data_IF_201402489715
#
_entry.id   IF_201402489715
#
_cell.length_a   1.000
_cell.length_b   1.000
_cell.length_c   1.000
_cell.angle_alpha   90.00
_cell.angle_beta   90.00
_cell.angle_gamma   90.00
#
_symmetry.space_group_name_H-M   'P 1'
#
loop_
_entity.id
_entity.type
_entity.pdbx_description
1 polymer ?
#
# COMPACT_ATOMS: atom_id res chain seq x y z
N UNK A 1 17.83 -8.18 1.74
CA UNK A 1 17.63 -6.60 2.62
C UNK A 1 18.20 -6.35 4.00
N UNK A 2 19.16 -5.52 4.00
CA UNK A 2 19.44 -4.93 4.86
C UNK A 2 19.09 -4.55 6.05
N UNK A 3 19.27 -4.61 7.02
CA UNK A 3 18.86 -3.82 8.28
C UNK A 3 18.40 -2.46 8.50
N UNK A 4 19.42 -1.80 8.07
CA UNK A 4 19.55 -0.08 7.84
C UNK A 4 18.16 -0.02 6.53
N UNK A 5 18.36 -0.37 5.65
CA UNK A 5 17.66 -0.11 4.18
C UNK A 5 16.05 -0.27 4.82
N UNK A 6 16.00 -1.51 5.81
CA UNK A 6 14.47 -1.89 6.00
C UNK A 6 14.19 -0.95 6.90
N UNK A 7 14.99 -0.24 8.47
CA UNK A 7 14.83 0.59 9.01
C UNK A 7 14.20 2.42 7.89
N UNK A 8 15.22 2.47 7.24
CA UNK A 8 15.16 3.68 6.70
C UNK A 8 13.69 3.15 5.49
N UNK A 9 13.30 2.67 4.82
CA UNK A 9 12.07 2.14 4.47
C UNK A 9 10.98 2.60 5.11
N UNK A 10 10.82 1.73 6.95
CA UNK A 10 10.07 1.77 8.00
C UNK A 10 9.70 3.12 8.48
N UNK A 11 10.65 4.44 7.96
CA UNK A 11 11.04 6.14 8.81
C UNK A 11 10.60 6.98 7.56
N UNK A 12 11.04 6.12 6.72
CA UNK A 12 11.33 7.77 5.53
C UNK A 12 10.33 7.56 4.43
N UNK A 13 9.66 6.25 4.05
CA UNK A 13 8.88 5.92 3.04
C UNK A 13 7.55 5.35 3.16
N UNK A 14 7.55 3.78 3.79
CA UNK A 14 6.28 3.50 4.43
C UNK A 14 5.22 4.72 4.76
N UNK A 15 5.35 5.53 5.57
CA UNK A 15 4.23 6.23 6.45
C UNK A 15 4.18 7.49 5.61
N UNK A 16 4.75 7.69 4.28
CA UNK A 16 4.42 8.75 3.10
C UNK A 16 3.23 7.60 2.06
N UNK A 17 3.72 6.92 2.10
CA UNK A 17 3.23 5.93 1.18
C UNK A 17 1.48 5.43 1.97
N UNK A 18 1.38 5.14 3.16
CA UNK A 18 0.24 5.28 3.70
C UNK A 18 -0.76 6.41 3.90
N UNK A 19 0.20 7.90 4.34
CA UNK A 19 -0.58 9.32 4.32
C UNK A 19 -1.56 9.20 2.91
N UNK A 20 -0.58 8.55 1.46
CA UNK A 20 -1.13 9.00 0.18
C UNK A 20 -2.05 8.15 -0.04
N UNK A 21 -1.87 7.01 0.37
CA UNK A 21 -3.21 5.79 0.18
C UNK A 21 -4.64 6.55 1.06
N UNK A 22 -4.35 7.14 2.45
CA UNK A 22 -4.97 7.23 3.51
C UNK A 22 -6.05 8.72 2.99
N UNK A 23 -5.11 9.74 1.96
CA UNK A 23 -5.33 11.07 1.36
C UNK A 23 -6.30 10.38 -0.03
N UNK A 24 -6.37 9.48 -0.48
CA UNK A 24 -6.90 9.09 -1.20
C UNK A 24 -8.36 8.69 -1.63
N UNK A 25 -8.63 8.38 -0.18
CA UNK A 25 -9.82 8.01 0.46
C UNK A 25 -10.56 9.16 1.13
N UNK A 26 -9.49 10.36 1.02
CA UNK A 26 -10.46 11.63 1.73
C UNK A 26 -10.55 11.01 3.52
N UNK A 27 -9.02 10.19 3.52
CA UNK A 27 -9.20 9.70 5.10
C UNK A 27 -10.59 9.28 5.82
N UNK A 28 -10.96 8.25 4.95
CA UNK A 28 -12.37 7.69 5.40
C UNK A 28 -11.66 5.90 5.57
N UNK A 29 -10.29 5.83 5.28
CA UNK A 29 -9.38 4.57 5.38
C UNK A 29 -8.65 4.91 6.61
N UNK A 30 -8.66 3.50 7.55
CA UNK A 30 -7.65 3.49 8.40
C UNK A 30 -5.94 3.13 7.38
N UNK A 31 -5.26 3.90 7.70
CA UNK A 31 -4.01 3.26 7.44
C UNK A 31 -3.16 2.88 8.37
N UNK A 32 -2.31 2.03 8.78
CA UNK A 32 -1.32 1.31 9.61
C UNK A 32 0.05 0.98 8.68
N UNK A 33 1.12 1.31 9.46
CA UNK A 33 2.75 0.77 8.74
C UNK A 33 3.24 -0.30 9.93
N UNK A 34 3.26 -1.27 9.46
CA UNK A 34 3.74 -2.67 10.13
C UNK A 34 5.23 -2.26 9.90
N UNK A 35 5.88 -1.86 10.73
CA UNK A 35 7.68 -2.03 10.13
C UNK A 35 8.28 -3.11 10.08
N UNK A 36 9.50 -3.53 9.49
CA UNK A 36 10.31 -4.50 9.55
C UNK A 36 10.45 -5.68 10.60
N UNK A 37 9.62 -6.87 10.70
CA UNK A 37 10.12 -7.46 11.90
C UNK A 37 11.48 -8.45 11.75
N UNK A 38 12.18 -8.75 10.75
CA UNK A 38 13.39 -9.75 10.20
C UNK A 38 12.49 -10.83 9.45
N UNK A 39 13.81 -11.45 9.60
CA UNK A 39 13.59 -12.36 8.12
C UNK A 39 11.80 -13.36 7.61
N UNK A 40 10.98 -12.68 6.94
CA UNK A 40 9.79 -13.67 6.96
C UNK A 40 8.90 -12.22 7.06
N UNK A 41 9.48 -11.12 7.69
CA UNK A 41 8.18 -10.06 8.33
C UNK A 41 8.96 -8.72 7.04
N UNK A 42 8.47 -8.51 6.31
CA UNK A 42 8.63 -7.23 5.21
C UNK A 42 7.90 -6.39 6.02
N UNK A 43 8.22 -5.17 5.82
CA UNK A 43 7.04 -3.82 6.16
C UNK A 43 6.10 -3.93 5.43
N UNK A 44 5.14 -3.76 5.67
CA UNK A 44 3.69 -4.00 5.11
C UNK A 44 3.02 -2.46 4.99
N UNK A 45 2.12 -2.08 4.73
CA UNK A 45 0.85 -0.79 4.53
C UNK A 45 -0.27 -1.92 4.80
N UNK A 46 -0.95 -1.69 5.59
CA UNK A 46 -2.07 -2.02 5.98
C UNK A 46 -3.55 -0.89 5.87
N UNK A 47 -4.55 -1.14 5.15
CA UNK A 47 -5.97 -0.22 4.81
C UNK A 47 -6.74 -0.66 5.18
N UNK A 48 -7.41 -0.40 5.64
CA UNK A 48 -8.32 -0.82 7.07
C UNK A 48 -9.69 0.59 6.84
N UNK A 49 -11.06 -0.36 6.20
CA UNK A 49 -12.06 0.82 6.46
C UNK A 49 -13.31 0.12 6.83
N UNK A 50 -14.48 0.29 7.18
CA UNK A 50 -15.91 0.45 7.64
C UNK A 50 -16.45 0.50 6.54
N UNK A 51 -17.51 -0.43 5.83
CA UNK A 51 -17.73 -0.10 4.71
C UNK A 51 -18.83 1.10 4.03
N UNK A 52 -18.35 1.95 3.20
CA UNK A 52 -19.18 2.72 2.77
C UNK A 52 -21.19 2.76 3.35
N UNK A 53 -21.31 3.39 4.15
CA UNK A 53 -23.22 4.01 4.26
C UNK A 53 -23.49 4.41 2.88
N UNK A 54 -24.91 3.40 2.83
CA UNK A 54 -25.56 2.93 1.94
C UNK A 54 -25.49 2.49 0.59
N UNK A 55 -23.78 1.61 0.31
CA UNK A 55 -23.74 1.12 -1.16
C UNK A 55 -23.83 -0.59 -0.83
N UNK A 56 -23.76 -0.80 -2.20
CA UNK A 56 -24.27 -2.25 -2.35
C UNK A 56 -22.75 -2.26 -2.94
N UNK A 57 -21.61 -3.14 -2.23
CA UNK A 57 -20.72 -3.61 -2.96
C UNK A 57 -20.50 -5.30 -2.25
N UNK A 58 -19.29 -5.25 -2.14
CA UNK A 58 -19.10 -6.99 -1.86
C UNK A 58 -19.59 -6.90 -0.59
N UNK A 59 -19.71 -8.16 0.05
CA UNK A 59 -19.74 -8.98 1.33
C UNK A 59 -18.49 -8.42 2.45
N UNK A 60 -17.30 -8.29 2.44
CA UNK A 60 -16.31 -7.55 3.58
C UNK A 60 -16.17 -6.19 3.22
N UNK A 61 -15.50 -5.57 4.36
CA UNK A 61 -15.24 -4.47 4.48
C UNK A 61 -13.75 -4.20 3.64
N UNK A 62 -13.17 -3.49 3.22
CA UNK A 62 -12.04 -2.84 3.06
C UNK A 62 -10.50 -3.23 3.95
N UNK A 63 -10.05 -4.42 3.61
CA UNK A 63 -8.78 -4.87 4.41
C UNK A 63 -7.85 -5.52 3.15
N UNK A 64 -6.53 -4.95 3.41
CA UNK A 64 -5.52 -4.66 2.61
C UNK A 64 -4.65 -4.84 3.15
N UNK A 65 -3.52 -5.42 2.70
CA UNK A 65 -2.06 -5.64 3.49
C UNK A 65 -0.81 -5.64 1.64
N UNK A 66 -0.32 -4.32 1.75
CA UNK A 66 0.69 -3.73 0.47
C UNK A 66 1.98 -4.64 1.06
N UNK A 67 2.79 -4.81 0.03
CA UNK A 67 4.40 -5.38 0.53
C UNK A 67 4.64 -5.37 -1.16
N UNK A 68 6.29 -4.66 -0.79
CA UNK A 68 7.10 -4.21 -1.89
C UNK A 68 8.55 -5.71 -1.82
N UNK A 69 8.57 -5.70 -3.32
CA UNK A 69 9.36 -6.40 -3.70
C UNK A 69 10.96 -5.35 -2.85
N UNK A 70 11.54 -6.51 -2.84
CA UNK A 70 12.85 -6.19 -1.54
C UNK A 70 13.94 -5.55 -2.37
N UNK A 71 14.10 -6.13 -3.99
CA UNK A 71 14.75 -5.21 -4.72
C UNK A 71 14.41 -3.82 -5.22
N UNK A 72 13.08 -3.45 -5.21
CA UNK A 72 12.75 -2.24 -5.72
C UNK A 72 12.51 -1.26 -4.34
N UNK A 73 13.17 -1.65 -3.22
CA UNK A 73 13.03 -1.00 -1.94
C UNK A 73 14.52 -0.41 -1.82
N UNK A 74 15.50 -1.65 -2.19
CA UNK A 74 17.05 -1.14 -2.40
C UNK A 74 17.16 -0.62 -3.16
N UNK A 75 16.61 -0.09 -4.41
CA UNK A 75 16.33 0.89 -5.47
C UNK A 75 15.99 2.28 -4.59
N UNK A 76 15.29 2.43 -3.90
CA UNK A 76 14.94 3.51 -3.32
C UNK A 76 15.85 4.32 -2.69
N UNK A 77 17.35 3.40 -2.51
CA UNK A 77 18.32 3.98 -1.54
C UNK A 77 19.31 4.10 -2.46
N UNK A 78 19.03 4.30 -3.75
CA UNK A 78 20.34 4.45 -4.90
C UNK A 78 19.84 6.27 -4.62
N UNK A 79 20.87 6.81 -5.84
CA UNK A 79 20.77 8.69 -5.87
C UNK A 79 19.16 9.20 -6.65
N UNK A 80 18.67 8.72 -7.05
CA UNK A 80 18.15 8.52 -8.02
C UNK A 80 16.36 7.75 -6.80
N UNK A 81 16.69 7.32 -6.38
CA UNK A 81 15.53 6.83 -5.74
C UNK A 81 14.45 7.65 -4.85
N UNK A 82 14.65 8.88 -4.49
CA UNK A 82 13.98 9.35 -4.37
C UNK A 82 12.81 10.12 -5.34
N UNK A 83 13.15 10.46 -6.68
CA UNK A 83 12.82 10.80 -8.03
C UNK A 83 11.93 9.71 -7.90
N UNK A 84 12.36 8.45 -8.41
CA UNK A 84 11.25 6.86 -8.23
C UNK A 84 10.36 7.25 -7.57
N UNK A 85 10.71 7.12 -5.76
CA UNK A 85 9.62 7.29 -5.12
C UNK A 85 8.28 8.42 -5.21
N UNK A 86 8.61 9.55 -5.44
CA UNK A 86 7.76 10.61 -5.78
C UNK A 86 7.48 10.37 -7.24
N UNK A 87 7.58 9.95 -8.29
CA UNK A 87 7.13 9.24 -9.49
C UNK A 87 5.92 8.26 -9.02
N UNK A 88 6.50 7.43 -7.97
CA UNK A 88 5.39 6.30 -7.69
C UNK A 88 4.19 7.21 -6.78
N UNK A 89 4.03 8.13 -5.98
CA UNK A 89 3.16 8.43 -5.43
C UNK A 89 2.00 9.65 -6.25
N UNK A 90 2.76 9.47 -7.44
CA UNK A 90 2.29 10.51 -8.54
C UNK A 90 1.47 9.27 -8.88
N UNK A 91 1.85 7.90 -9.69
CA UNK A 91 1.01 7.01 -10.23
C UNK A 91 0.34 6.36 -9.00
N UNK A 92 0.36 6.31 -7.73
CA UNK A 92 -0.43 5.88 -6.58
C UNK A 92 -2.30 5.79 -7.03
N UNK A 93 -2.81 6.72 -7.21
CA UNK A 93 -4.29 6.84 -8.14
C UNK A 93 -4.63 5.58 -8.84
N UNK A 94 -3.52 5.66 -9.95
CA UNK A 94 -3.64 4.67 -11.43
C UNK A 94 -3.67 3.68 -10.90
N UNK A 95 -2.54 3.15 -10.04
CA UNK A 95 -2.29 1.63 -9.47
C UNK A 95 -2.86 1.53 -9.19
N UNK A 96 -4.13 2.03 -7.85
CA UNK A 96 -4.93 2.00 -7.35
C UNK A 96 -6.28 1.33 -7.77
N UNK A 97 -6.54 1.91 -8.87
CA UNK A 97 -7.39 1.27 -10.27
C UNK A 97 -6.95 0.17 -10.44
N UNK A 98 -6.23 -0.07 -10.70
CA UNK A 98 -5.18 -1.44 -11.85
C UNK A 98 -5.57 -2.40 -10.71
N UNK A 99 -5.18 -2.34 -9.20
CA UNK A 99 -5.32 -3.55 -8.51
C UNK A 99 -7.08 -3.54 -8.42
N UNK A 100 -7.85 -2.88 -8.05
CA UNK A 100 -9.37 -2.70 -7.98
C UNK A 100 -9.92 -3.41 -9.39
N UNK A 101 -9.52 -3.40 -10.55
CA UNK A 101 -9.44 -4.48 -11.72
C UNK A 101 -9.11 -5.80 -11.79
N UNK A 102 -7.75 -5.64 -10.89
CA UNK A 102 -7.21 -7.23 -10.69
C UNK A 102 -7.27 -8.08 -9.60
N UNK A 103 -8.18 -7.76 -8.69
CA UNK A 103 -8.76 -7.83 -7.48
C UNK A 103 -9.92 -7.87 -7.32
N UNK A 104 -10.95 -8.68 -7.07
CA UNK A 104 -12.43 -8.06 -6.41
C UNK A 104 -12.97 -6.98 -5.04
N UNK A 105 -11.94 -6.22 -5.60
CA UNK A 105 -12.05 -5.07 -4.71
C UNK A 105 -12.95 -4.07 -4.95
N UNK A 106 -13.63 -3.34 -4.61
CA UNK A 106 -14.38 -2.31 -4.83
C UNK A 106 -13.90 -0.58 -3.77
N UNK A 107 -13.02 0.02 -4.34
CA UNK A 107 -12.31 0.57 -3.69
C UNK A 107 -13.63 2.52 -3.45
N UNK A 108 -14.74 2.16 -4.25
CA UNK A 108 -15.88 3.63 -4.02
C UNK A 108 -16.72 3.24 -2.60
N UNK A 109 -16.81 1.90 -2.79
CA UNK A 109 -17.87 1.16 -1.66
C UNK A 109 -17.13 0.89 -0.55
N UNK A 110 -15.39 0.82 -0.45
CA UNK A 110 -15.01 0.34 0.43
C UNK A 110 -14.81 -1.43 0.64
N UNK A 111 -15.07 -1.82 -0.01
CA UNK A 111 -15.70 -3.37 0.18
C UNK A 111 -14.57 -4.11 -0.72
N UNK A 112 -15.00 -5.46 -0.20
CA UNK A 112 -14.32 -6.74 -1.52
C UNK A 112 -14.52 -8.19 -0.96
N UNK A 113 -14.32 -9.01 -1.67
CA UNK A 113 -15.26 -10.68 -2.56
C UNK A 113 -14.46 -11.29 -0.76
N UNK A 114 -13.45 -10.72 -0.70
CA UNK A 114 -12.68 -11.53 -0.31
C UNK A 114 -12.38 -10.73 1.74
N UNK A 115 -11.92 -11.87 2.52
CA UNK A 115 -11.48 -11.16 3.72
C UNK A 115 -10.65 -10.25 3.97
N UNK A 116 -9.54 -10.59 3.48
CA UNK A 116 -8.35 -9.90 3.29
C UNK A 116 -7.68 -10.48 2.23
N UNK A 117 -7.19 -9.32 1.44
CA UNK A 117 -6.25 -8.93 0.06
C UNK A 117 -5.12 -8.85 0.37
N UNK A 118 -4.07 -9.54 -0.21
CA UNK A 118 -2.82 -9.28 -0.16
C UNK A 118 -2.32 -8.77 -1.41
N UNK A 119 -1.78 -8.18 -1.76
CA UNK A 119 -0.64 -7.12 -3.03
C UNK A 119 0.20 -7.07 -2.36
N UNK A 120 1.48 -8.23 -2.86
CA UNK A 120 2.83 -9.01 -2.75
C UNK A 120 3.78 -8.25 -4.06
N UNK A 121 4.95 -8.33 -3.81
CA UNK A 121 5.82 -7.96 -5.05
C UNK A 121 5.16 -6.43 -5.43
N UNK A 122 5.71 -5.64 -4.95
CA UNK A 122 4.78 -4.54 -5.50
C UNK A 122 6.14 -3.43 -6.04
N UNK A 123 6.36 -2.52 -6.67
CA UNK A 123 7.22 -1.94 -7.52
C UNK A 123 6.70 -0.76 -7.22
N UNK A 124 8.04 0.50 -7.39
CA UNK A 124 8.16 1.93 -7.37
C UNK A 124 8.01 2.11 -9.02
N UNK A 125 7.73 1.41 -9.73
CA UNK A 125 7.40 2.14 -11.25
C UNK A 125 6.32 2.95 -11.22
N UNK A 126 6.36 4.20 -12.11
CA UNK A 126 5.14 5.40 -12.54
C UNK A 126 4.05 4.86 -13.16
#
# INVERSE_FOLDING_TARGET
>A
MQPETARRFDTEFAPRIAQAIAAFFAEHVQTDVVPYGGHGHPTRVQIRSAPHEHVSGFVHPLNLELTWDTDEIERLMEPDGRERFEHYLAALPRKLGAWQSARDIDLASRTQAEPLVRLGGLDFEG
#
